data_IF_507338345967
#
_entry.id   IF_507338345967
#
_cell.length_a   1.000
_cell.length_b   1.000
_cell.length_c   1.000
_cell.angle_alpha   90.00
_cell.angle_beta   90.00
_cell.angle_gamma   90.00
#
_symmetry.space_group_name_H-M   'P 1'
#
loop_
_entity.id
_entity.type
_entity.pdbx_description
1 polymer ?
#
# COMPACT_ATOMS: atom_id res chain seq x y z
N UNK A 1 51.51 -37.96 -1.02
CA UNK A 1 50.40 -38.23 -1.55
C UNK A 1 49.43 -37.59 -1.28
N UNK A 2 48.65 -37.89 -0.25
CA UNK A 2 47.83 -37.41 0.65
C UNK A 2 48.00 -36.05 1.30
N UNK A 3 49.15 -36.00 1.86
CA UNK A 3 49.83 -35.12 2.40
C UNK A 3 49.78 -33.41 1.70
N UNK A 4 50.37 -34.01 0.70
CA UNK A 4 50.49 -33.24 -0.59
C UNK A 4 49.23 -32.28 -0.50
N UNK A 5 48.31 -33.33 -1.09
CA UNK A 5 46.53 -32.75 -1.29
C UNK A 5 46.52 -32.21 0.05
N UNK A 6 46.56 -32.64 0.96
CA UNK A 6 45.83 -31.58 2.26
C UNK A 6 46.77 -30.19 2.57
N UNK A 7 48.20 -30.19 2.27
CA UNK A 7 48.92 -29.07 2.58
C UNK A 7 47.74 -28.04 1.55
N UNK A 8 47.93 -28.49 -0.02
CA UNK A 8 47.13 -27.94 -1.00
C UNK A 8 45.59 -26.93 -0.45
N UNK A 9 44.79 -28.08 -0.11
CA UNK A 9 43.31 -27.68 0.40
C UNK A 9 43.42 -26.49 1.21
N UNK A 10 44.40 -26.85 2.21
CA UNK A 10 44.38 -25.56 3.29
C UNK A 10 44.93 -24.65 2.90
N UNK A 11 46.04 -24.77 2.51
CA UNK A 11 46.29 -23.44 1.24
C UNK A 11 45.46 -22.35 0.18
N UNK A 12 44.55 -23.28 -0.21
CA UNK A 12 42.99 -22.97 -0.94
C UNK A 12 42.32 -22.30 -0.09
N UNK A 13 41.57 -23.05 1.08
CA UNK A 13 41.06 -22.70 1.62
C UNK A 13 41.62 -21.42 2.81
N UNK A 14 42.73 -20.89 3.08
CA UNK A 14 43.09 -19.46 4.07
C UNK A 14 43.19 -18.63 2.54
N UNK A 15 43.12 -18.65 1.77
CA UNK A 15 43.03 -17.85 0.49
C UNK A 15 41.81 -17.36 0.33
N UNK A 16 40.63 -18.59 0.34
CA UNK A 16 39.69 -17.98 0.39
C UNK A 16 38.97 -17.41 1.11
N UNK A 17 39.44 -17.97 2.53
CA UNK A 17 38.99 -16.86 3.57
C UNK A 17 39.59 -15.32 3.84
N UNK A 18 40.51 -15.26 3.15
CA UNK A 18 41.10 -13.90 3.31
C UNK A 18 40.26 -12.78 1.71
N UNK A 19 39.86 -14.27 0.98
CA UNK A 19 39.10 -12.84 -0.38
C UNK A 19 37.59 -12.55 0.75
N UNK A 20 37.18 -13.73 1.25
CA UNK A 20 35.97 -13.37 1.91
C UNK A 20 35.90 -12.63 3.05
N UNK A 21 36.79 -11.81 3.42
CA UNK A 21 37.26 -11.15 4.68
C UNK A 21 36.87 -9.64 3.72
N UNK A 22 38.00 -9.73 2.55
CA UNK A 22 37.79 -8.28 2.17
C UNK A 22 36.53 -8.08 1.10
N UNK A 23 35.98 -9.09 0.55
CA UNK A 23 34.77 -8.84 0.06
C UNK A 23 33.59 -8.29 1.28
N UNK A 24 33.56 -9.41 2.01
CA UNK A 24 33.09 -8.34 3.65
C UNK A 24 32.91 -7.32 3.62
N UNK A 25 34.49 -6.59 3.83
CA UNK A 25 34.56 -5.29 3.97
C UNK A 25 34.44 -4.12 2.57
N UNK A 26 34.53 -4.74 1.24
CA UNK A 26 33.52 -4.32 0.03
C UNK A 26 32.71 -4.23 0.42
N UNK A 27 31.90 -4.91 0.39
CA UNK A 27 30.54 -5.38 0.66
C UNK A 27 30.19 -4.25 2.02
N UNK A 28 30.63 -4.56 3.15
CA UNK A 28 30.06 -2.89 3.88
C UNK A 28 30.55 -1.80 3.48
N UNK A 29 31.47 -1.70 2.85
CA UNK A 29 31.94 -0.18 2.66
C UNK A 29 30.58 0.58 1.16
N UNK A 30 30.22 -0.98 0.38
CA UNK A 30 29.44 -0.19 -0.48
C UNK A 30 28.12 -0.34 -0.64
N UNK A 31 27.80 -0.89 1.00
CA UNK A 31 26.54 -0.90 1.50
C UNK A 31 26.17 0.09 2.50
N UNK A 32 27.39 0.70 2.85
CA UNK A 32 27.05 2.03 3.87
C UNK A 32 26.17 3.01 3.60
N UNK A 33 26.58 3.28 2.37
CA UNK A 33 25.99 4.64 1.36
C UNK A 33 24.64 4.15 0.90
N UNK A 34 23.85 3.12 1.10
CA UNK A 34 22.72 2.68 0.27
C UNK A 34 22.12 2.11 1.95
N UNK A 35 22.76 1.71 3.02
CA UNK A 35 21.47 1.68 4.31
C UNK A 35 21.03 3.03 4.63
N UNK A 36 21.66 4.05 4.48
CA UNK A 36 20.43 5.76 4.67
C UNK A 36 19.59 5.53 3.47
N UNK A 37 19.99 5.53 2.57
CA UNK A 37 18.96 5.48 1.52
C UNK A 37 17.66 4.54 1.75
N UNK A 38 17.73 3.04 2.24
CA UNK A 38 17.40 2.16 2.33
C UNK A 38 16.32 2.16 3.58
N UNK A 39 17.38 3.19 4.68
CA UNK A 39 16.38 3.27 5.77
C UNK A 39 15.46 4.58 5.55
N UNK A 40 15.09 5.79 4.77
CA UNK A 40 13.94 6.30 4.01
C UNK A 40 13.36 5.63 3.54
N UNK A 41 13.56 4.37 2.37
CA UNK A 41 12.81 3.88 1.84
C UNK A 41 11.75 2.68 2.68
N UNK A 42 12.60 2.33 3.94
CA UNK A 42 11.87 1.45 4.40
C UNK A 42 10.48 2.39 5.20
N UNK A 43 10.67 3.97 5.30
CA UNK A 43 10.16 5.16 6.18
C UNK A 43 8.72 5.38 5.42
N UNK A 44 9.46 5.33 4.12
CA UNK A 44 8.15 5.41 3.10
C UNK A 44 7.33 4.24 3.07
N UNK A 45 7.76 3.10 2.87
CA UNK A 45 7.01 1.86 2.66
C UNK A 45 5.87 1.84 3.81
N UNK A 46 6.60 1.54 5.22
CA UNK A 46 5.74 1.97 6.05
C UNK A 46 4.71 3.09 6.35
N UNK A 47 4.67 4.28 5.95
CA UNK A 47 4.04 5.75 6.10
C UNK A 47 3.45 4.85 4.67
N UNK A 48 3.54 4.88 3.69
CA UNK A 48 2.49 4.03 2.60
C UNK A 48 1.54 3.37 3.25
N UNK A 49 1.91 2.32 3.56
CA UNK A 49 1.37 1.27 3.98
C UNK A 49 0.24 1.42 5.16
N UNK A 50 0.58 2.75 6.19
CA UNK A 50 -0.62 3.20 7.14
C UNK A 50 -1.69 3.92 6.69
N UNK A 51 -1.33 4.64 5.75
CA UNK A 51 -1.94 5.67 5.02
C UNK A 51 -3.16 5.09 3.90
N UNK A 52 -2.70 4.03 3.20
CA UNK A 52 -3.47 2.94 2.30
C UNK A 52 -4.35 2.27 3.27
N UNK A 53 -3.94 1.33 4.17
CA UNK A 53 -5.06 0.75 5.29
C UNK A 53 -6.32 1.35 5.46
N UNK A 54 -6.48 2.42 5.85
CA UNK A 54 -7.30 3.20 5.69
C UNK A 54 -8.27 3.82 4.75
N UNK A 55 -7.42 3.92 3.98
CA UNK A 55 -7.94 5.13 2.42
C UNK A 55 -8.99 4.50 1.81
N UNK A 56 -10.21 5.18 1.32
CA UNK A 56 -11.18 4.96 0.89
C UNK A 56 -10.64 4.50 -0.88
N UNK A 57 -9.63 4.27 -1.42
CA UNK A 57 -8.76 3.68 -2.44
C UNK A 57 -8.61 2.81 -2.89
N UNK A 58 -8.37 2.25 -1.08
CA UNK A 58 -7.99 0.14 -0.97
C UNK A 58 -9.17 0.01 -0.94
N UNK A 59 -10.39 -0.29 -0.85
CA UNK A 59 -12.25 -0.65 -1.47
C UNK A 59 -12.18 -0.88 -2.92
N UNK A 60 -11.59 -0.29 -3.62
CA UNK A 60 -11.28 -0.15 -5.17
C UNK A 60 -10.08 -0.81 -5.52
N UNK A 61 -8.87 -0.67 -5.08
CA UNK A 61 -7.78 -1.67 -5.65
C UNK A 61 -7.49 -2.91 -5.13
N UNK A 62 -7.97 -3.20 -4.19
CA UNK A 62 -8.04 -4.34 -3.45
C UNK A 62 -7.45 -4.87 -2.66
N UNK A 63 -7.29 -6.13 -1.90
CA UNK A 63 -6.17 -6.19 -0.95
C UNK A 63 -4.94 -6.70 -0.98
N UNK A 64 -4.45 -7.41 -2.15
CA UNK A 64 -3.46 -6.61 -3.09
C UNK A 64 -2.62 -6.26 -2.76
N UNK A 65 -2.48 -5.10 -3.09
CA UNK A 65 -2.04 -4.06 -2.36
C UNK A 65 -1.94 -3.92 -1.25
N UNK A 66 -2.76 -4.16 -0.27
CA UNK A 66 -2.00 -4.29 1.32
C UNK A 66 -1.50 -4.57 1.71
N UNK A 67 -1.37 -6.66 0.75
CA UNK A 67 -0.45 -7.44 1.39
C UNK A 67 0.25 -7.34 0.73
N UNK A 68 0.75 -6.78 -0.35
CA UNK A 68 2.38 -6.45 -0.85
C UNK A 68 2.96 -5.43 0.02
N UNK A 69 2.58 -4.10 0.74
CA UNK A 69 3.21 -3.28 1.05
C UNK A 69 3.28 -3.36 2.92
N UNK A 70 2.12 -3.88 3.10
CA UNK A 70 2.32 -4.98 4.72
C UNK A 70 3.94 -6.06 4.66
N UNK A 71 3.92 -6.88 3.61
CA UNK A 71 5.03 -7.60 3.53
C UNK A 71 5.92 -6.64 3.02
N UNK A 72 6.31 -5.84 2.48
CA UNK A 72 7.54 -4.89 2.08
C UNK A 72 7.98 -4.06 3.50
N UNK A 73 7.01 -3.62 3.85
CA UNK A 73 7.52 -2.71 5.21
C UNK A 73 7.96 -3.56 6.59
N UNK A 74 7.45 -4.74 6.52
CA UNK A 74 8.03 -5.78 7.51
C UNK A 74 9.01 -6.00 7.23
N UNK A 75 9.31 -6.62 5.83
CA UNK A 75 10.76 -7.44 5.64
C UNK A 75 11.85 -6.25 5.64
N UNK A 76 11.67 -4.92 4.99
CA UNK A 76 12.39 -3.95 5.63
C UNK A 76 13.17 -3.41 6.83
N UNK A 77 11.67 -3.72 7.68
CA UNK A 77 11.27 -3.08 9.14
C UNK A 77 12.43 -4.04 9.82
N UNK A 78 12.34 -5.24 9.69
CA UNK A 78 13.42 -6.39 10.06
C UNK A 78 14.84 -6.79 9.60
N UNK A 79 15.06 -5.93 8.97
CA UNK A 79 16.06 -5.90 8.32
C UNK A 79 16.46 -7.50 7.55
N UNK A 80 15.64 -7.90 7.27
CA UNK A 80 15.97 -9.42 6.54
C UNK A 80 16.03 -9.43 5.14
N UNK A 81 15.45 -8.40 4.26
CA UNK A 81 15.98 -8.20 2.83
C UNK A 81 15.92 -7.06 2.46
N UNK A 82 16.82 -6.33 1.26
CA UNK A 82 16.50 -4.99 0.62
C UNK A 82 15.46 -5.34 -0.12
N UNK A 83 14.97 -4.14 -0.62
CA UNK A 83 13.81 -4.11 -1.56
C UNK A 83 14.54 -4.21 -3.14
N UNK A 84 13.79 -5.46 -3.78
CA UNK A 84 14.06 -5.61 -5.27
C UNK A 84 14.04 -4.26 -6.21
N UNK A 85 14.60 -4.28 -7.18
CA UNK A 85 13.59 -3.68 -8.32
C UNK A 85 12.09 -3.42 -8.33
N UNK A 86 11.84 -4.85 -8.92
CA UNK A 86 10.56 -4.61 -8.88
C UNK A 86 9.71 -4.43 -7.96
N UNK A 87 10.07 -4.48 -6.79
CA UNK A 87 9.32 -4.23 -5.43
C UNK A 87 9.38 -2.81 -5.94
N UNK A 88 10.51 -2.23 -5.80
CA UNK A 88 10.56 -0.52 -5.97
C UNK A 88 9.94 -0.01 -7.00
N UNK A 89 10.01 -0.68 -7.92
CA UNK A 89 8.86 -0.52 -9.15
C UNK A 89 7.36 -0.56 -9.04
N UNK A 90 7.06 -1.12 -8.15
CA UNK A 90 5.80 -1.84 -7.61
C UNK A 90 5.15 -0.68 -6.51
N UNK A 91 6.04 -0.50 -6.14
CA UNK A 91 5.67 0.97 -4.61
C UNK A 91 5.60 2.35 -5.65
N UNK A 92 6.33 2.70 -6.41
CA UNK A 92 6.50 3.59 -7.52
C UNK A 92 4.57 3.78 -7.87
N UNK A 93 4.52 2.61 -8.45
CA UNK A 93 3.16 2.32 -8.92
C UNK A 93 1.95 2.64 -7.98
N UNK A 94 2.26 2.26 -7.15
CA UNK A 94 0.57 2.18 -6.29
C UNK A 94 1.08 3.36 -5.72
N UNK A 95 2.36 4.08 -5.07
CA UNK A 95 2.23 5.58 -4.88
C UNK A 95 1.19 6.36 -6.04
N UNK A 96 1.97 6.47 -7.47
CA UNK A 96 1.65 6.94 -8.81
C UNK A 96 -0.03 6.64 -8.85
N UNK A 97 -0.41 5.68 -8.69
CA UNK A 97 -1.95 4.96 -8.79
C UNK A 97 -2.98 5.81 -7.67
N UNK A 98 -2.65 5.94 -6.47
CA UNK A 98 -2.98 6.58 -5.32
C UNK A 98 -3.03 8.46 -6.04
N UNK A 99 -1.98 8.86 -6.12
CA UNK A 99 -2.13 9.99 -7.01
C UNK A 99 -3.24 10.20 -7.92
N UNK A 100 -3.34 9.37 -9.11
CA UNK A 100 -4.30 9.71 -10.06
C UNK A 100 -5.57 9.19 -9.55
N UNK A 101 -6.13 8.96 -8.79
CA UNK A 101 -6.62 8.51 -7.70
C UNK A 101 -7.80 9.20 -6.89
N UNK A 102 -6.69 10.20 -6.47
CA UNK A 102 -7.47 11.30 -5.73
C UNK A 102 -7.82 12.35 -6.47
N UNK A 103 -7.38 12.32 -8.11
CA UNK A 103 -7.75 13.68 -8.49
C UNK A 103 -9.39 12.78 -9.07
N UNK A 104 -9.38 12.00 -9.23
CA UNK A 104 -10.73 11.37 -10.07
C UNK A 104 -11.88 10.91 -9.16
N UNK A 105 -13.19 10.72 -9.96
CA UNK A 105 -14.15 10.36 -9.56
C UNK A 105 -14.72 9.42 -9.96
N UNK A 106 -14.85 8.01 -9.39
CA UNK A 106 -15.19 6.94 -10.21
C UNK A 106 -16.25 6.07 -9.37
N UNK A 107 -17.04 5.04 -10.51
CA UNK A 107 -17.68 4.16 -10.08
C UNK A 107 -17.43 3.03 -10.24
N UNK A 108 -17.86 2.29 -9.43
CA UNK A 108 -17.19 0.76 -9.57
C UNK A 108 -18.30 -0.35 -8.22
N UNK A 109 -18.40 -1.36 -8.43
CA UNK A 109 -18.72 -2.49 -7.82
C UNK A 109 -17.97 -2.95 -6.51
N UNK A 110 -18.29 -2.71 -5.37
CA UNK A 110 -17.78 -2.88 -3.90
C UNK A 110 -18.60 -3.34 -3.17
N UNK A 111 -18.05 -4.43 -2.38
CA UNK A 111 -18.71 -4.91 -1.39
C UNK A 111 -18.90 -3.69 -0.44
N UNK A 112 -20.60 -3.66 0.57
CA UNK A 112 -21.00 -2.91 0.62
C UNK A 112 -21.33 -3.19 2.33
N UNK A 113 -21.33 -3.32 3.63
CA UNK A 113 -21.52 -3.97 4.64
C UNK A 113 -22.78 -2.56 5.35
N UNK A 114 -23.93 -3.15 5.16
CA UNK A 114 -24.89 -1.85 5.85
C UNK A 114 -24.35 -2.31 7.48
N UNK A 115 -25.44 -0.97 8.47
CA UNK A 115 -25.71 -1.06 9.77
C UNK A 115 -26.00 -2.13 10.94
N UNK A 116 -26.85 -2.84 9.72
CA UNK A 116 -27.07 -4.45 10.55
C UNK A 116 -26.13 -5.50 10.11
N UNK A 117 -25.10 -5.41 9.41
CA UNK A 117 -24.21 -6.06 9.19
C UNK A 117 -23.89 -7.05 8.07
N UNK A 118 -25.35 -6.75 7.01
CA UNK A 118 -25.43 -7.42 5.79
C UNK A 118 -24.53 -7.00 5.19
N UNK A 119 -23.99 -7.92 4.02
CA UNK A 119 -22.44 -7.88 3.00
C UNK A 119 -23.95 -7.92 1.82
N UNK A 120 -23.48 -6.64 0.83
CA UNK A 120 -23.94 -6.79 -0.59
C UNK A 120 -23.12 -6.07 -1.47
N UNK A 121 -23.34 -6.30 -3.17
CA UNK A 121 -22.58 -5.74 -3.59
C UNK A 121 -23.60 -4.53 -4.83
N UNK A 122 -22.44 -3.33 -4.10
CA UNK A 122 -23.28 -2.26 -4.39
C UNK A 122 -22.32 -1.20 -5.44
N UNK A 123 -23.33 -0.36 -6.53
CA UNK A 123 -22.60 0.66 -6.84
C UNK A 123 -21.76 1.73 -5.85
N UNK A 124 -21.00 1.74 -6.06
CA UNK A 124 -19.93 2.74 -5.34
C UNK A 124 -18.91 3.84 -6.02
N UNK A 125 -19.03 5.15 -6.35
CA UNK A 125 -18.69 6.34 -6.31
C UNK A 125 -17.88 6.80 -4.95
N UNK A 126 -16.32 6.92 -5.58
CA UNK A 126 -15.74 7.64 -4.61
C UNK A 126 -14.99 8.99 -5.13
N UNK A 127 -15.18 9.46 -4.76
CA UNK A 127 -15.00 11.23 -5.12
C UNK A 127 -13.58 11.38 -4.30
N UNK A 128 -12.54 11.48 -5.32
CA UNK A 128 -11.09 11.45 -4.79
C UNK A 128 -10.79 10.59 -3.72
N UNK A 129 -9.83 10.83 -3.02
CA UNK A 129 -9.37 10.13 -1.46
C UNK A 129 -10.39 10.94 -0.45
N UNK A 130 -11.28 11.22 -0.67
CA UNK A 130 -12.07 12.02 0.68
C UNK A 130 -13.08 11.60 0.93
N UNK A 131 -14.29 10.67 0.02
CA UNK A 131 -15.34 10.22 0.26
C UNK A 131 -15.66 8.89 -0.56
N UNK A 132 -16.39 7.77 0.15
CA UNK A 132 -17.02 6.47 -1.02
C UNK A 132 -18.49 7.17 -0.46
N UNK A 133 -19.76 6.68 -1.67
CA UNK A 133 -20.84 7.19 -1.14
C UNK A 133 -21.12 5.71 -2.08
N UNK A 134 -22.69 5.40 -1.88
CA UNK A 134 -23.59 4.90 -2.69
C UNK A 134 -24.74 5.87 -2.25
N UNK A 135 -25.75 5.49 -3.40
CA UNK A 135 -27.44 6.04 -3.08
C UNK A 135 -27.68 6.24 -1.95
N UNK A 136 -27.41 7.67 -1.41
CA UNK A 136 -28.47 7.96 -0.46
C UNK A 136 -27.18 7.84 1.12
N UNK A 137 -26.32 7.43 1.23
CA UNK A 137 -25.11 7.03 1.64
C UNK A 137 -23.50 7.73 1.67
N UNK A 138 -23.61 8.07 2.72
CA UNK A 138 -21.63 8.15 3.01
C UNK A 138 -21.22 6.75 3.40
N UNK A 139 -19.92 5.94 2.56
CA UNK A 139 -19.49 5.20 3.66
C UNK A 139 -18.04 5.18 3.52
N UNK A 140 -17.61 4.75 4.94
CA UNK A 140 -16.08 4.41 5.40
C UNK A 140 -15.32 2.91 4.82
N UNK A 141 -13.87 2.93 4.54
CA UNK A 141 -13.37 1.73 4.06
C UNK A 141 -13.30 0.97 5.55
N UNK A 142 -13.24 -0.66 5.55
CA UNK A 142 -13.05 -1.23 6.65
C UNK A 142 -12.08 -2.38 6.01
N UNK A 143 -10.88 -1.89 6.99
CA UNK A 143 -9.43 -2.76 6.47
C UNK A 143 -9.66 -4.50 6.57
N UNK A 144 -10.51 -4.73 7.61
CA UNK A 144 -10.32 -5.63 8.34
C UNK A 144 -11.25 -7.19 7.20
N UNK A 145 -11.92 -6.72 6.66
CA UNK A 145 -13.03 -6.95 5.91
C UNK A 145 -13.19 -7.01 4.52
N UNK A 146 -12.03 -5.89 3.80
CA UNK A 146 -12.01 -5.48 2.28
C UNK A 146 -12.80 -4.93 1.83
N UNK A 147 -14.15 -4.15 2.60
CA UNK A 147 -15.08 -3.86 2.10
C UNK A 147 -15.47 -2.44 2.52
N UNK A 148 -16.70 -1.34 2.09
CA UNK A 148 -16.73 -0.41 2.39
C UNK A 148 -18.03 -0.89 3.65
N UNK A 149 -18.11 0.37 4.33
CA UNK A 149 -19.26 0.28 5.91
C UNK A 149 -20.03 1.38 5.61
N UNK A 150 -21.41 1.26 5.82
CA UNK A 150 -22.19 2.47 5.98
C UNK A 150 -21.97 3.19 7.27
N UNK A 151 -21.56 4.42 7.11
CA UNK A 151 -21.44 5.30 7.96
C UNK A 151 -22.59 5.40 8.92
N UNK A 152 -22.46 4.51 10.70
CA UNK A 152 -23.79 5.14 11.68
C UNK A 152 -24.30 5.92 11.95
N UNK A 153 -23.45 7.25 11.47
CA UNK A 153 -24.01 8.57 11.36
C UNK A 153 -24.16 9.37 9.94
N UNK A 154 -24.86 9.40 9.32
CA UNK A 154 -25.82 9.87 8.12
C UNK A 154 -25.36 11.50 8.16
N UNK A 155 -24.63 12.16 7.14
CA UNK A 155 -25.08 13.57 6.96
C UNK A 155 -26.34 14.47 6.91
N UNK A 156 -26.85 14.01 7.53
CA UNK A 156 -28.35 14.39 6.45
C UNK A 156 -28.64 15.46 5.79
N UNK A 157 -28.04 16.57 5.62
CA UNK A 157 -28.22 17.48 5.13
C UNK A 157 -27.16 17.59 3.68
N UNK A 158 -26.48 16.56 3.58
CA UNK A 158 -26.19 16.81 2.02
C UNK A 158 -26.20 14.98 1.38
N UNK A 159 -27.05 14.07 2.52
CA UNK A 159 -27.38 13.50 1.39
C UNK A 159 -27.67 13.28 -0.13
N UNK A 160 -28.81 14.47 -0.38
CA UNK A 160 -28.71 14.82 -1.87
C UNK A 160 -27.58 14.49 -2.59
N UNK A 161 -26.38 15.04 -2.28
CA UNK A 161 -25.56 14.96 -3.30
C UNK A 161 -25.00 13.95 -3.49
N UNK A 162 -25.18 12.56 -2.75
CA UNK A 162 -24.75 11.54 -3.25
C UNK A 162 -25.67 10.90 -3.99
N UNK A 163 -27.10 11.17 -4.07
CA UNK A 163 -27.63 10.86 -5.39
C UNK A 163 -27.06 11.45 -6.75
N UNK A 164 -27.33 12.85 -6.85
CA UNK A 164 -26.38 13.27 -8.05
C UNK A 164 -25.04 12.61 -8.07
N UNK A 165 -24.40 12.65 -7.51
CA UNK A 165 -22.94 12.03 -7.91
C UNK A 165 -23.27 10.71 -8.91
N UNK A 166 -24.28 9.47 -8.20
CA UNK A 166 -24.13 8.27 -8.40
C UNK A 166 -25.07 8.19 -10.13
N UNK A 167 -25.91 8.94 -10.20
CA UNK A 167 -26.81 9.36 -11.09
C UNK A 167 -25.98 10.06 -12.31
N UNK A 168 -24.87 11.17 -12.03
CA UNK A 168 -24.61 11.98 -13.33
C UNK A 168 -23.67 11.05 -13.86
N UNK A 169 -23.39 11.27 -15.12
CA UNK A 169 -22.42 10.02 -15.88
C UNK A 169 -21.49 11.27 -16.69
N UNK A 170 -22.21 12.34 -16.73
CA UNK A 170 -21.58 13.39 -17.26
C UNK A 170 -21.36 15.02 -16.49
N UNK A 171 -20.83 16.01 -17.04
CA UNK A 171 -20.97 16.74 -16.23
C UNK A 171 -20.31 17.71 -14.93
N UNK A 172 -21.14 18.72 -14.07
CA UNK A 172 -20.73 18.72 -13.11
C UNK A 172 -22.02 18.99 -12.05
N UNK A 173 -21.72 18.46 -10.76
CA UNK A 173 -22.42 18.12 -9.81
C UNK A 173 -21.76 19.00 -8.70
N UNK A 174 -23.01 19.25 -7.58
CA UNK A 174 -22.39 19.65 -6.01
C UNK A 174 -22.44 18.70 -5.21
N UNK A 175 -21.27 18.48 -5.03
CA UNK A 175 -20.88 17.02 -3.25
C UNK A 175 -20.35 17.85 -2.38
N UNK A 176 -20.72 17.76 -1.08
CA UNK A 176 -20.50 17.82 -0.35
C UNK A 176 -18.67 17.08 0.57
N UNK A 177 -17.64 17.37 0.34
CA UNK A 177 -16.86 16.84 1.09
C UNK A 177 -16.42 16.70 1.90
N UNK A 178 -15.88 15.58 2.89
CA UNK A 178 -15.12 16.03 4.10
C UNK A 178 -13.76 15.91 3.95
N UNK A 179 -13.11 16.83 4.03
CA UNK A 179 -11.69 16.55 3.46
C UNK A 179 -10.83 16.19 4.66
N UNK A 180 -11.20 15.57 6.54
CA UNK A 180 -10.33 15.41 7.22
C UNK A 180 -10.92 13.41 7.24
N UNK A 181 -11.31 13.10 6.27
CA UNK A 181 -11.86 11.79 6.04
C UNK A 181 -13.29 11.82 7.26
N UNK A 182 -14.20 10.48 6.83
CA UNK A 182 -15.14 9.86 7.52
C UNK A 182 -14.27 9.64 8.65
N UNK A 183 -14.95 10.54 10.00
CA UNK A 183 -14.71 9.37 11.37
C UNK A 183 -15.75 9.33 12.39
#
# INVERSE_FOLDING_TARGET
RLEAIATELESRFEANDAKLVVLEEQLKTRLGSLYETFGHLQGVASDTQQQFESAVTSGQFGQDREIFLKDLAKRMGEGISLASIEELERLWYELSRELVASGNVQKFQATVVDNEGQTSQQNVVRVGNFNAVTEGQYLTYLPARGAYETLPRQPGRYLGGTYDVHDTSTGFVEFAVDPTGPQ
#
